data_IF_476952355841
#
_entry.id   IF_476952355841
#
_cell.length_a   1.000
_cell.length_b   1.000
_cell.length_c   1.000
_cell.angle_alpha   90.00
_cell.angle_beta   90.00
_cell.angle_gamma   90.00
#
_symmetry.space_group_name_H-M   'P 1'
#
loop_
_entity.id
_entity.type
_entity.pdbx_description
1 polymer ?
#
# COMPACT_ATOMS: atom_id res chain seq x y z
N UNK A 1 8.05 12.33 31.74
CA UNK A 1 8.03 13.78 31.32
C UNK A 1 7.71 14.07 29.36
N UNK A 2 8.35 13.53 28.72
CA UNK A 2 8.44 13.85 27.40
C UNK A 2 7.87 12.77 26.50
N UNK A 3 7.30 11.89 27.29
CA UNK A 3 5.99 10.82 26.66
C UNK A 3 4.89 11.16 26.82
N UNK A 4 4.37 12.09 27.98
CA UNK A 4 3.61 13.04 28.43
C UNK A 4 3.61 14.14 27.21
N UNK A 5 4.21 14.72 27.45
CA UNK A 5 4.05 16.03 26.59
C UNK A 5 3.40 15.72 24.88
N UNK A 6 3.99 14.70 24.38
CA UNK A 6 3.94 14.42 22.74
C UNK A 6 2.52 13.81 23.30
N UNK A 7 2.26 12.95 24.14
CA UNK A 7 1.03 12.74 23.93
C UNK A 7 -0.20 13.75 24.34
N UNK A 8 -0.05 14.63 25.20
CA UNK A 8 -1.20 15.99 25.10
C UNK A 8 -0.66 16.53 24.08
N UNK A 9 -0.14 16.70 23.35
CA UNK A 9 0.23 17.89 22.35
C UNK A 9 -0.40 17.18 20.98
N UNK A 10 -0.35 15.96 21.28
CA UNK A 10 -1.01 14.97 19.92
C UNK A 10 -2.72 15.23 20.43
N UNK A 11 -3.19 14.99 21.43
CA UNK A 11 -4.26 14.87 21.47
C UNK A 11 -5.21 16.28 21.43
N UNK A 12 -4.30 17.61 22.02
CA UNK A 12 -4.90 18.48 21.61
C UNK A 12 -4.74 19.38 20.42
N UNK A 13 -4.24 18.35 19.24
CA UNK A 13 -3.81 19.06 17.93
C UNK A 13 -3.32 19.81 17.48
N UNK A 14 -2.04 20.12 18.41
CA UNK A 14 -1.52 21.14 18.24
C UNK A 14 0.06 20.21 17.70
N UNK A 15 -0.53 19.81 16.56
CA UNK A 15 0.59 19.07 15.65
C UNK A 15 1.65 19.82 15.42
N UNK A 16 2.17 21.16 14.68
CA UNK A 16 2.42 21.90 14.30
C UNK A 16 4.04 22.61 15.13
N UNK A 17 3.27 22.72 16.67
CA UNK A 17 4.30 23.21 17.27
C UNK A 17 5.07 22.03 17.82
N UNK A 18 4.67 20.40 18.03
CA UNK A 18 5.14 19.49 17.93
C UNK A 18 6.17 18.86 16.65
N UNK A 19 6.25 19.54 15.70
CA UNK A 19 6.96 19.31 14.27
C UNK A 19 8.03 19.99 14.33
N UNK A 20 7.53 21.25 14.78
CA UNK A 20 8.53 22.74 14.57
C UNK A 20 9.60 22.77 15.42
N UNK A 21 9.86 22.52 16.56
CA UNK A 21 9.45 22.66 18.17
C UNK A 21 11.19 21.88 17.51
N UNK A 22 12.13 22.42 17.99
CA UNK A 22 13.85 21.92 18.18
C UNK A 22 14.35 21.05 19.33
N UNK A 23 13.76 19.65 19.33
CA UNK A 23 14.42 19.10 19.87
C UNK A 23 16.09 18.60 19.89
N UNK A 24 16.67 19.76 20.41
CA UNK A 24 18.06 19.60 20.66
C UNK A 24 18.17 18.14 21.34
N UNK A 25 18.96 16.99 20.95
CA UNK A 25 19.29 15.98 21.26
C UNK A 25 18.16 15.01 22.02
N UNK A 26 16.94 15.48 22.07
CA UNK A 26 15.64 14.44 21.93
C UNK A 26 15.30 14.05 20.66
N UNK A 27 15.77 14.04 20.14
CA UNK A 27 15.37 13.81 18.53
C UNK A 27 14.72 12.05 18.34
N UNK A 28 15.39 10.94 18.86
CA UNK A 28 15.35 10.16 18.59
C UNK A 28 14.27 9.41 20.03
N UNK A 29 14.43 10.14 21.15
CA UNK A 29 13.13 9.86 21.72
C UNK A 29 12.34 9.97 21.27
N UNK A 30 11.69 11.19 20.93
CA UNK A 30 10.26 11.83 20.26
C UNK A 30 9.96 11.02 19.11
N UNK A 31 10.84 10.49 17.76
CA UNK A 31 10.40 9.81 17.36
C UNK A 31 10.15 8.16 17.67
N UNK A 32 10.89 7.48 18.63
CA UNK A 32 10.67 6.28 19.15
C UNK A 32 9.41 6.55 20.25
N UNK A 33 8.90 7.30 20.81
CA UNK A 33 7.50 7.54 21.52
C UNK A 33 6.43 7.45 20.59
N UNK A 34 6.70 8.80 19.52
CA UNK A 34 5.44 8.44 18.04
C UNK A 34 5.88 7.40 17.46
N UNK A 35 6.81 6.70 17.05
CA UNK A 35 6.67 5.31 16.52
C UNK A 35 6.00 4.65 17.03
N UNK A 36 6.50 4.29 18.56
CA UNK A 36 5.54 3.27 19.25
C UNK A 36 3.71 3.68 19.51
N UNK A 37 4.06 5.32 19.69
CA UNK A 37 2.41 4.98 19.84
C UNK A 37 1.63 4.78 18.25
N UNK A 38 2.21 5.23 17.34
CA UNK A 38 1.73 4.77 16.24
C UNK A 38 1.32 3.25 15.85
N UNK A 39 2.21 2.45 16.03
CA UNK A 39 2.18 0.67 16.25
C UNK A 39 1.00 0.40 17.21
N UNK A 40 1.01 0.85 18.68
CA UNK A 40 -0.18 0.93 19.24
C UNK A 40 -0.99 1.18 19.32
N UNK A 41 -1.56 2.41 18.97
CA UNK A 41 -2.84 2.80 18.48
C UNK A 41 -3.57 2.21 17.53
N UNK A 42 -4.97 2.32 17.25
CA UNK A 42 -5.90 2.19 16.28
C UNK A 42 -5.35 3.04 15.24
N UNK A 43 -5.50 2.68 13.60
CA UNK A 43 -5.10 3.62 12.43
C UNK A 43 -6.55 4.65 12.59
N UNK A 44 -7.54 3.96 13.05
CA UNK A 44 -8.57 4.84 12.42
C UNK A 44 -8.84 6.06 13.45
N UNK A 45 -8.21 6.20 14.52
CA UNK A 45 -8.21 7.17 15.48
C UNK A 45 -7.24 8.47 16.12
N UNK A 46 -6.23 8.12 15.42
CA UNK A 46 -5.11 9.00 15.52
C UNK A 46 -3.72 8.97 14.62
N UNK A 47 -4.18 9.87 13.22
CA UNK A 47 -3.10 9.76 12.63
C UNK A 47 -1.73 9.92 12.91
N UNK A 48 -1.12 9.02 13.81
CA UNK A 48 0.74 9.30 14.59
C UNK A 48 1.36 9.14 13.11
N UNK A 49 1.13 8.32 12.24
CA UNK A 49 1.71 7.76 11.06
C UNK A 49 1.95 9.53 10.19
N UNK A 50 1.03 10.28 10.08
CA UNK A 50 0.94 11.22 9.33
C UNK A 50 1.11 12.51 10.14
N UNK A 51 1.48 12.56 11.18
CA UNK A 51 2.51 13.07 11.88
C UNK A 51 3.79 12.86 11.88
N UNK A 52 4.00 11.87 12.14
CA UNK A 52 5.31 11.03 11.80
C UNK A 52 6.21 11.65 10.61
N UNK A 53 5.73 11.30 9.34
CA UNK A 53 5.78 11.51 8.01
C UNK A 53 6.23 12.76 8.37
N UNK A 54 4.85 13.86 8.20
CA UNK A 54 5.38 15.52 8.37
C UNK A 54 6.42 16.19 9.30
N UNK A 55 6.89 15.62 10.41
CA UNK A 55 8.42 15.38 11.05
C UNK A 55 9.43 15.20 10.40
N UNK A 56 9.38 14.19 9.73
CA UNK A 56 10.67 13.52 9.11
C UNK A 56 10.87 14.65 7.58
N UNK A 57 9.44 15.22 7.18
CA UNK A 57 9.36 16.01 5.55
C UNK A 57 10.79 16.98 6.21
N UNK A 58 9.67 18.03 7.42
CA UNK A 58 10.01 19.28 8.19
C UNK A 58 11.89 19.49 8.14
N UNK A 59 11.77 17.70 8.85
CA UNK A 59 13.68 17.71 8.64
C UNK A 59 15.04 17.57 7.56
N UNK A 60 14.00 17.61 6.07
CA UNK A 60 14.22 16.78 5.21
C UNK A 60 15.01 15.24 5.08
N UNK A 61 14.57 14.39 5.87
CA UNK A 61 14.62 13.54 6.57
C UNK A 61 14.02 12.35 5.44
N UNK A 62 13.84 12.73 4.14
CA UNK A 62 12.98 11.85 2.86
C UNK A 62 13.15 10.17 3.38
N UNK A 63 14.30 9.43 3.50
CA UNK A 63 14.64 8.48 4.19
C UNK A 63 13.65 7.68 4.47
N UNK A 64 13.69 8.61 6.03
CA UNK A 64 12.83 8.17 7.13
C UNK A 64 11.30 8.49 7.19
N UNK A 65 10.77 9.32 5.85
CA UNK A 65 9.56 9.92 5.67
C UNK A 65 9.21 8.71 5.03
N UNK A 66 9.62 8.19 3.62
CA UNK A 66 9.57 6.95 2.92
C UNK A 66 9.48 5.63 3.90
N UNK A 67 9.75 5.36 4.63
CA UNK A 67 10.07 4.31 5.36
C UNK A 67 8.88 4.15 6.42
N UNK A 68 8.30 5.49 7.12
CA UNK A 68 7.16 5.65 8.24
C UNK A 68 5.87 5.38 6.81
N UNK A 69 6.00 5.99 5.58
CA UNK A 69 4.40 6.33 4.65
C UNK A 69 4.16 4.49 4.36
N UNK A 70 5.67 4.29 3.82
CA UNK A 70 5.70 2.43 3.61
C UNK A 70 5.31 1.61 4.31
N UNK A 71 5.50 1.91 5.94
CA UNK A 71 4.98 0.90 7.01
C UNK A 71 3.68 1.27 7.30
N UNK A 72 3.34 2.42 6.63
CA UNK A 72 1.62 2.73 6.98
C UNK A 72 0.61 2.23 5.67
N UNK A 73 0.92 2.14 4.50
CA UNK A 73 0.54 1.28 4.01
C UNK A 73 0.31 -0.46 3.88
N UNK A 74 1.28 -0.36 4.18
CA UNK A 74 1.06 -1.84 4.91
C UNK A 74 0.54 -2.32 6.29
N UNK A 75 0.35 -1.55 6.55
CA UNK A 75 -0.57 -1.74 8.07
C UNK A 75 -2.22 -1.62 7.45
N UNK A 76 -2.34 -0.43 6.81
CA UNK A 76 -3.22 -0.50 6.48
C UNK A 76 -4.22 -1.84 5.47
N UNK A 77 -3.61 -1.70 4.56
CA UNK A 77 -3.89 -2.77 3.79
C UNK A 77 -4.00 -4.41 4.69
N UNK A 78 -3.37 -4.28 5.64
CA UNK A 78 -3.57 -5.45 6.94
C UNK A 78 -4.87 -5.90 7.41
N UNK A 79 -5.39 -4.27 8.36
CA UNK A 79 -6.60 -4.00 9.33
C UNK A 79 -7.72 -3.15 8.23
N UNK A 80 -7.22 -2.22 7.49
CA UNK A 80 -9.05 -1.35 6.70
C UNK A 80 -8.64 -1.35 5.18
N UNK A 81 -9.55 -3.08 5.16
CA UNK A 81 -9.81 -3.26 3.98
C UNK A 81 -11.24 -3.19 3.60
N UNK A 82 -10.85 -1.17 3.54
CA UNK A 82 -12.30 -0.47 2.98
C UNK A 82 -11.92 -0.04 2.16
N UNK A 83 -12.87 1.00 1.28
CA UNK A 83 -12.36 1.62 -0.17
C UNK A 83 -11.75 2.92 0.35
N UNK A 84 -12.25 3.52 1.61
CA UNK A 84 -11.50 4.79 2.05
C UNK A 84 -9.43 4.26 2.63
N UNK A 85 -9.56 3.20 3.29
CA UNK A 85 -8.18 2.29 3.73
C UNK A 85 -7.74 2.40 2.55
N UNK A 86 -7.69 1.44 1.15
CA UNK A 86 -7.39 1.29 -0.03
C UNK A 86 -6.70 2.34 -0.55
N UNK A 87 -7.61 3.74 -0.70
CA UNK A 87 -7.33 4.50 -1.14
C UNK A 87 -6.01 5.48 -0.21
N UNK A 88 -6.22 4.97 0.77
CA UNK A 88 -5.42 5.46 1.63
C UNK A 88 -4.00 5.16 1.55
N UNK A 89 -3.92 3.62 1.50
CA UNK A 89 -2.94 3.14 1.28
C UNK A 89 -1.90 2.90 -0.33
N UNK A 90 -3.03 3.17 -0.78
CA UNK A 90 -2.14 4.03 -2.06
C UNK A 90 -1.79 5.18 -1.99
N UNK A 91 -2.05 6.19 -1.73
CA UNK A 91 -1.70 7.26 -1.15
C UNK A 91 -0.61 7.46 -0.42
N UNK A 92 -0.27 6.34 0.90
CA UNK A 92 0.97 5.97 1.45
C UNK A 92 2.09 5.60 0.57
N UNK A 93 1.94 4.56 -0.55
CA UNK A 93 3.04 4.19 -1.62
C UNK A 93 3.57 4.57 -2.36
N UNK A 94 2.58 5.79 -3.02
CA UNK A 94 3.06 6.92 -3.56
C UNK A 94 3.91 8.09 -2.80
N UNK A 95 3.43 8.32 -1.49
CA UNK A 95 4.31 9.52 -0.87
C UNK A 95 5.69 9.09 -0.57
N UNK A 96 5.48 7.35 -0.42
CA UNK A 96 7.06 7.09 -0.42
C UNK A 96 8.12 6.65 -1.00
N UNK A 97 7.16 6.29 -2.79
CA UNK A 97 7.82 6.50 -3.80
C UNK A 97 8.45 7.89 -4.06
N UNK A 98 7.17 8.85 -3.91
CA UNK A 98 7.78 10.42 -3.98
C UNK A 98 9.09 10.69 -2.83
N UNK A 99 8.98 10.55 -1.42
CA UNK A 99 9.94 10.65 -0.70
C UNK A 99 11.34 9.84 -1.42
N UNK A 100 11.85 8.51 -1.71
CA UNK A 100 12.77 7.95 -2.26
C UNK A 100 13.44 8.48 -3.21
N UNK A 101 12.78 8.91 -4.27
CA UNK A 101 12.65 9.71 -5.72
C UNK A 101 13.22 11.06 -5.09
N UNK A 102 13.13 11.66 -4.38
CA UNK A 102 13.74 12.79 -3.49
C UNK A 102 15.10 12.67 -3.17
N UNK A 103 15.40 11.33 -2.67
CA UNK A 103 17.19 10.90 -2.84
C UNK A 103 17.82 10.67 -3.61
N UNK A 104 19.27 10.80 -3.47
CA UNK A 104 20.16 9.76 -4.54
C UNK A 104 19.84 8.48 -4.63
N UNK A 105 19.42 7.79 -5.69
CA UNK A 105 19.45 5.90 -5.73
C UNK A 105 20.49 5.32 -5.28
N UNK A 106 21.62 5.53 -5.10
CA UNK A 106 22.44 4.55 -3.96
C UNK A 106 21.86 4.44 -2.52
N UNK A 107 21.07 5.34 -1.96
CA UNK A 107 20.28 5.59 -0.82
C UNK A 107 18.96 5.19 -1.00
N UNK A 108 18.55 5.21 -2.35
CA UNK A 108 16.85 4.99 -2.03
C UNK A 108 16.23 3.59 -1.97
N UNK A 109 16.52 2.92 -0.49
CA UNK A 109 16.29 1.63 -0.18
C UNK A 109 15.90 2.00 1.26
N UNK A 110 14.31 1.12 1.70
CA UNK A 110 13.79 0.76 3.04
C UNK A 110 14.24 -0.58 4.00
N UNK A 111 14.27 -0.74 5.11
CA UNK A 111 14.45 -1.57 5.69
C UNK A 111 13.04 -2.06 6.15
N UNK A 112 13.00 -2.96 6.01
CA UNK A 112 11.15 -3.86 6.44
C UNK A 112 12.18 -4.86 7.54
N UNK A 113 11.20 -5.60 8.72
CA UNK A 113 11.27 -6.94 9.50
C UNK A 113 10.24 -7.54 7.73
N UNK A 114 10.77 -8.82 7.34
CA UNK A 114 10.47 -9.40 6.37
C UNK A 114 8.95 -9.86 6.96
N UNK A 115 8.27 -10.00 5.40
CA UNK A 115 6.45 -10.34 6.31
C UNK A 115 6.22 -11.98 7.11
N UNK A 116 6.01 -11.54 7.73
CA UNK A 116 5.99 -13.12 8.74
C UNK A 116 6.90 -13.12 9.66
N UNK A 117 7.79 -12.02 9.62
CA UNK A 117 8.45 -11.62 10.72
C UNK A 117 7.93 -11.82 12.65
N UNK A 118 7.65 -12.18 13.03
CA UNK A 118 6.71 -12.00 14.51
C UNK A 118 7.88 -10.61 15.16
N UNK A 119 7.16 -9.56 15.21
CA UNK A 119 7.27 -8.50 16.29
C UNK A 119 7.39 -8.94 17.65
N UNK A 120 8.05 -9.54 18.32
CA UNK A 120 7.91 -9.57 19.63
C UNK A 120 8.07 -8.45 20.22
N UNK A 121 6.75 -7.67 20.64
CA UNK A 121 6.55 -7.14 21.39
C UNK A 121 7.27 -6.99 22.66
N UNK A 122 8.11 -5.59 22.83
CA UNK A 122 8.78 -5.82 24.24
C UNK A 122 7.72 -5.88 25.59
N UNK A 123 8.10 -6.98 25.59
CA UNK A 123 7.26 -6.97 27.36
C UNK A 123 6.14 -8.43 26.93
N UNK A 124 5.95 -9.00 25.77
CA UNK A 124 4.91 -10.22 25.70
C UNK A 124 5.84 -11.51 26.76
N UNK A 125 5.15 -12.15 27.17
CA UNK A 125 5.37 -13.25 28.19
C UNK A 125 5.96 -13.91 27.11
N UNK A 126 7.33 -14.68 27.32
CA UNK A 126 7.39 -15.58 26.51
C UNK A 126 6.01 -17.14 26.42
N UNK A 127 6.28 -17.58 25.36
CA UNK A 127 5.36 -18.61 25.01
C UNK A 127 6.08 -19.91 25.90
N UNK A 128 5.60 -20.47 26.34
CA UNK A 128 5.78 -21.83 26.84
C UNK A 128 5.39 -22.67 26.41
N UNK A 129 5.96 -23.91 25.94
CA UNK A 129 5.48 -24.59 25.17
C UNK A 129 4.62 -25.83 26.31
N UNK A 130 3.62 -26.68 26.24
CA UNK A 130 3.03 -27.89 26.85
C UNK A 130 3.81 -28.26 27.71
N UNK A 131 5.33 -28.35 28.43
CA UNK A 131 6.37 -29.12 29.36
C UNK A 131 6.75 -27.73 30.14
N UNK A 132 6.00 -26.26 30.13
CA UNK A 132 6.48 -25.31 31.01
C UNK A 132 8.02 -24.66 30.34
N UNK A 133 8.80 -25.36 29.56
CA UNK A 133 10.35 -24.56 28.70
C UNK A 133 9.49 -23.53 28.06
N UNK A 134 10.67 -22.61 28.17
CA UNK A 134 9.87 -21.29 27.87
C UNK A 134 10.55 -21.69 26.06
N UNK A 135 9.70 -21.84 24.90
CA UNK A 135 10.01 -21.89 23.81
C UNK A 135 10.74 -20.92 23.33
N UNK A 136 12.34 -21.63 22.75
CA UNK A 136 12.95 -20.52 22.08
C UNK A 136 12.37 -19.52 20.95
N UNK A 137 12.81 -18.63 21.61
CA UNK A 137 12.81 -17.39 20.95
C UNK A 137 13.10 -17.31 19.06
N UNK A 138 12.03 -16.73 18.60
CA UNK A 138 11.23 -17.23 17.23
C UNK A 138 13.08 -17.12 16.46
N UNK A 139 13.96 -17.72 16.21
CA UNK A 139 15.13 -17.30 15.35
C UNK A 139 15.38 -16.68 14.27
N UNK A 140 15.28 -15.59 14.05
CA UNK A 140 15.81 -14.55 12.95
C UNK A 140 14.28 -13.37 13.01
N UNK A 141 14.46 -12.16 13.10
CA UNK A 141 13.68 -11.35 12.55
C UNK A 141 14.73 -11.61 11.15
N UNK A 142 14.01 -11.91 10.14
CA UNK A 142 14.83 -11.91 8.73
C UNK A 142 14.58 -10.28 8.62
N UNK A 143 15.68 -9.47 8.19
CA UNK A 143 15.71 -8.15 7.67
C UNK A 143 16.01 -8.22 6.08
N UNK A 144 14.52 -7.25 5.28
CA UNK A 144 14.53 -7.25 3.89
C UNK A 144 14.92 -5.91 3.96
N UNK A 145 16.03 -5.85 2.29
CA UNK A 145 15.79 -4.74 1.94
C UNK A 145 15.31 -4.24 0.73
N UNK A 146 14.29 -3.27 0.82
CA UNK A 146 13.25 -3.27 -0.44
C UNK A 146 13.91 -1.87 -0.96
N UNK A 147 14.50 -1.94 -2.81
CA UNK A 147 14.79 -0.88 -3.33
C UNK A 147 13.00 -0.50 -4.02
N UNK A 148 13.44 0.65 -4.83
CA UNK A 148 12.12 1.77 -5.10
C UNK A 148 11.50 1.02 -6.18
N UNK A 149 11.80 -0.09 -7.20
CA UNK A 149 11.16 -1.43 -7.71
C UNK A 149 10.11 -2.04 -7.26
N UNK A 150 10.69 -2.17 -5.62
CA UNK A 150 9.64 -3.09 -5.08
C UNK A 150 8.76 -2.48 -4.35
N UNK A 151 8.76 -0.60 -3.92
CA UNK A 151 7.96 -0.12 -3.69
C UNK A 151 6.68 0.04 -4.74
N UNK A 152 7.37 0.09 -6.04
CA UNK A 152 6.89 0.81 -7.14
C UNK A 152 5.45 -0.53 -7.35
N UNK A 153 6.20 -1.85 -7.46
CA UNK A 153 5.18 -3.11 -7.50
C UNK A 153 4.47 -3.22 -6.21
N UNK A 154 4.08 -2.94 -5.07
CA UNK A 154 3.26 -2.51 -3.80
C UNK A 154 2.13 -1.48 -4.30
N UNK A 155 2.97 -0.25 -4.70
CA UNK A 155 2.15 0.67 -5.01
C UNK A 155 0.80 0.25 -6.41
N UNK A 156 1.33 -0.96 -7.23
CA UNK A 156 0.79 -1.43 -8.65
C UNK A 156 -0.33 -2.39 -7.65
N UNK A 157 0.00 -2.92 -7.22
CA UNK A 157 -0.87 -3.26 -6.15
C UNK A 157 -2.19 -2.96 -5.43
N UNK A 158 -1.76 -1.86 -4.85
CA UNK A 158 -2.49 -1.10 -3.90
C UNK A 158 -3.96 -0.57 -4.93
N UNK A 159 -3.28 -0.16 -6.27
CA UNK A 159 -4.06 0.34 -7.69
C UNK A 159 -4.51 -0.20 -7.63
N UNK A 160 -4.53 -1.50 -7.92
CA UNK A 160 -5.07 -2.67 -8.72
C UNK A 160 -5.95 -2.74 -8.01
N UNK A 161 -5.94 -3.20 -6.25
CA UNK A 161 -6.40 -3.44 -5.29
C UNK A 161 -7.85 -1.97 -5.01
N UNK A 162 -7.55 -1.11 -5.47
CA UNK A 162 -8.36 0.33 -5.25
C UNK A 162 -9.29 0.31 -6.26
N UNK A 163 -8.63 -0.16 -7.33
CA UNK A 163 -9.74 -0.33 -8.39
C UNK A 163 -10.59 -1.18 -9.13
N UNK A 164 -10.52 -2.47 -8.49
CA UNK A 164 -11.48 -3.72 -8.44
C UNK A 164 -12.48 -3.27 -6.98
N UNK A 165 -11.95 -2.60 -6.00
CA UNK A 165 -13.14 -2.10 -5.03
C UNK A 165 -13.91 -1.38 -5.45
N UNK A 166 -13.61 -0.05 -6.36
CA UNK A 166 -14.19 0.73 -6.95
C UNK A 166 -15.28 0.44 -7.67
N UNK A 167 -14.63 -0.80 -8.65
CA UNK A 167 -16.10 -1.76 -9.65
C UNK A 167 -16.95 -2.29 -8.89
N UNK A 168 -16.40 -2.66 -7.70
CA UNK A 168 -17.45 -3.74 -6.96
C UNK A 168 -16.95 -3.28 -5.87
N UNK A 169 -17.73 -2.60 -4.79
CA UNK A 169 -17.65 -2.32 -3.59
C UNK A 169 -17.22 -3.40 -2.56
N UNK A 170 -18.09 -4.66 -2.78
CA UNK A 170 -18.23 -5.72 -2.12
C UNK A 170 -16.63 -6.59 -2.21
N UNK A 171 -16.29 -6.50 -2.97
CA UNK A 171 -14.94 -6.82 -3.55
C UNK A 171 -13.70 -6.79 -2.84
N UNK A 172 -13.91 -5.38 -1.99
CA UNK A 172 -12.73 -5.09 -0.87
C UNK A 172 -11.84 -5.66 0.00
N UNK A 173 -12.77 -6.58 0.77
CA UNK A 173 -12.47 -7.25 1.60
C UNK A 173 -11.26 -8.65 1.00
N UNK A 174 -11.72 -9.00 -0.28
CA UNK A 174 -11.26 -10.12 -1.05
C UNK A 174 -10.22 -9.77 -1.87
N UNK A 175 -10.26 -8.74 -2.55
CA UNK A 175 -9.22 -8.03 -2.81
C UNK A 175 -7.56 -7.59 -2.03
N UNK A 176 -8.48 -7.29 -0.68
CA UNK A 176 -6.82 -7.04 -0.33
C UNK A 176 -6.27 -7.84 0.55
N UNK A 177 -6.31 -9.26 0.28
CA UNK A 177 -5.73 -10.88 0.34
C UNK A 177 -5.23 -11.50 -0.97
N UNK A 178 -5.51 -11.34 -1.93
CA UNK A 178 -5.52 -11.39 -3.36
C UNK A 178 -4.09 -11.24 -3.68
N UNK A 179 -3.07 -12.40 -3.80
CA UNK A 179 -1.85 -12.83 -4.46
C UNK A 179 -2.57 -11.89 -6.20
N UNK A 180 -0.61 -12.04 -6.45
CA UNK A 180 -0.91 -11.46 -7.79
C UNK A 180 -1.78 -12.08 -8.89
N UNK A 181 -1.40 -13.49 -8.84
CA UNK A 181 -2.66 -14.19 -9.34
C UNK A 181 -3.92 -14.26 -9.53
N UNK A 182 -4.19 -14.10 -8.58
CA UNK A 182 -5.79 -14.12 -7.69
C UNK A 182 -6.36 -12.91 -8.64
N UNK A 183 -5.70 -11.53 -8.76
CA UNK A 183 -5.68 -10.03 -8.67
C UNK A 183 -5.67 -10.44 -10.63
N UNK A 184 -4.88 -10.97 -11.44
CA UNK A 184 -5.34 -10.83 -12.46
C UNK A 184 -6.40 -11.90 -12.92
N UNK A 185 -6.71 -13.12 -12.18
CA UNK A 185 -8.06 -13.47 -12.46
C UNK A 185 -9.47 -12.45 -12.10
N UNK A 186 -9.34 -12.09 -11.07
CA UNK A 186 -10.49 -10.77 -10.75
C UNK A 186 -10.50 -9.55 -12.05
N UNK A 187 -9.22 -8.91 -12.03
CA UNK A 187 -9.11 -8.30 -13.12
C UNK A 187 -9.75 -8.79 -14.55
N UNK A 188 -9.39 -9.55 -14.94
CA UNK A 188 -10.19 -10.80 -16.30
C UNK A 188 -11.54 -10.99 -16.12
N UNK A 189 -12.21 -11.06 -15.04
CA UNK A 189 -13.45 -11.15 -14.81
C UNK A 189 -14.00 -9.82 -14.67
N UNK A 190 -13.54 -8.64 -14.14
CA UNK A 190 -13.68 -7.54 -14.39
C UNK A 190 -14.02 -6.59 -15.79
N UNK A 191 -13.14 -7.37 -16.61
CA UNK A 191 -12.47 -6.56 -18.17
C UNK A 191 -11.67 -5.84 -17.86
N UNK A 192 -10.61 -5.42 -16.71
CA UNK A 192 -9.82 -4.72 -17.17
C UNK A 192 -8.31 -5.10 -17.15
N UNK A 193 -8.25 -5.32 -19.28
CA UNK A 193 -7.26 -6.37 -19.59
C UNK A 193 -6.10 -5.37 -19.43
N UNK A 194 -5.67 -4.23 -19.70
CA UNK A 194 -4.74 -3.27 -19.79
C UNK A 194 -3.53 -3.84 -18.56
N UNK A 195 -4.49 -3.42 -16.97
CA UNK A 195 -3.90 -3.52 -15.77
C UNK A 195 -3.38 -4.95 -15.81
N UNK A 196 -4.52 -6.05 -16.14
CA UNK A 196 -4.25 -7.63 -16.27
C UNK A 196 -2.68 -7.83 -16.91
N UNK A 197 -2.31 -7.29 -18.02
CA UNK A 197 -0.97 -7.63 -18.80
C UNK A 197 0.03 -6.69 -18.40
N UNK A 198 -0.24 -5.36 -17.38
CA UNK A 198 0.58 -4.91 -16.94
C UNK A 198 0.78 -5.60 -15.89
N UNK A 199 0.21 -6.45 -14.69
CA UNK A 199 0.58 -7.00 -13.33
C UNK A 199 1.05 -8.07 -13.69
N UNK A 200 0.75 -9.06 -14.67
CA UNK A 200 1.28 -9.84 -15.81
C UNK A 200 2.90 -10.00 -15.94
N UNK A 201 3.03 -9.07 -16.62
CA UNK A 201 4.63 -8.90 -17.16
C UNK A 201 5.25 -8.10 -15.98
N UNK A 202 5.05 -7.41 -15.13
CA UNK A 202 5.29 -7.12 -13.79
C UNK A 202 5.82 -8.29 -12.31
N UNK A 203 4.95 -8.87 -12.56
CA UNK A 203 5.21 -10.46 -11.99
C UNK A 203 5.83 -11.82 -12.69
N UNK A 204 6.24 -11.52 -13.79
CA UNK A 204 6.43 -12.84 -14.80
C UNK A 204 5.34 -13.76 -14.93
N UNK A 205 4.07 -13.33 -15.56
CA UNK A 205 2.98 -14.09 -15.17
C UNK A 205 2.34 -14.34 -16.44
N UNK A 206 1.91 -15.87 -16.51
CA UNK A 206 1.23 -16.09 -17.88
C UNK A 206 0.10 -14.97 -18.62
N UNK A 207 0.36 -14.53 -19.88
CA UNK A 207 -0.75 -13.56 -20.59
C UNK A 207 -2.15 -14.43 -20.70
N UNK A 208 -1.60 -15.86 -20.97
CA UNK A 208 -2.62 -17.17 -21.96
C UNK A 208 -4.33 -16.85 -21.09
N UNK A 209 -4.17 -16.38 -19.71
CA UNK A 209 -5.48 -16.00 -19.17
C UNK A 209 -6.37 -14.94 -20.05
N UNK A 210 -5.72 -13.81 -19.86
CA UNK A 210 -6.11 -12.46 -20.14
C UNK A 210 -6.81 -12.64 -21.54
N UNK A 211 -5.83 -12.86 -22.65
CA UNK A 211 -5.76 -13.21 -24.24
C UNK A 211 -6.91 -14.22 -24.26
N UNK A 212 -7.15 -15.28 -23.77
CA UNK A 212 -8.34 -16.54 -23.79
C UNK A 212 -9.43 -15.55 -23.92
N UNK A 213 -9.63 -14.73 -22.08
CA UNK A 213 -10.74 -14.15 -21.79
C UNK A 213 -11.15 -12.74 -22.88
N UNK A 214 -10.18 -11.81 -23.21
CA UNK A 214 -10.41 -10.65 -24.00
C UNK A 214 -10.89 -11.44 -25.22
N UNK A 215 -10.09 -12.67 -25.92
CA UNK A 215 -10.78 -13.17 -27.58
C UNK A 215 -11.94 -13.82 -27.17
N UNK A 216 -12.27 -13.89 -25.93
CA UNK A 216 -13.99 -14.92 -25.75
C UNK A 216 -14.79 -13.78 -25.36
N UNK A 217 -14.77 -12.50 -24.97
CA UNK A 217 -15.34 -11.27 -25.12
C UNK A 217 -15.41 -10.47 -26.33
N UNK A 218 -14.41 -10.50 -27.22
CA UNK A 218 -14.74 -9.84 -28.34
C UNK A 218 -15.43 -10.88 -29.35
N UNK A 219 -15.44 -12.16 -29.13
CA UNK A 219 -16.57 -13.20 -29.98
C UNK A 219 -18.04 -12.81 -29.40
N UNK A 220 -17.97 -12.36 -27.89
CA UNK A 220 -19.29 -12.60 -27.48
C UNK A 220 -19.93 -10.47 -28.28
N UNK A 221 -18.66 -10.39 -28.04
CA UNK A 221 -19.52 -8.88 -29.13
C UNK A 221 -20.13 -8.74 -30.56
N UNK A 222 -19.01 -9.98 -31.27
CA UNK A 222 -19.68 -10.36 -32.51
C UNK A 222 -20.59 -10.65 -33.08
N UNK A 223 -20.90 -11.62 -31.92
CA UNK A 223 -22.85 -12.05 -31.64
C UNK A 223 -23.68 -11.82 -31.18
N UNK A 224 -23.28 -10.21 -30.36
CA UNK A 224 -24.34 -9.68 -29.56
C UNK A 224 -24.86 -8.37 -30.46
N UNK A 225 -26.49 -8.55 -29.97
CA UNK A 225 -26.72 -7.61 -30.84
C UNK A 225 -26.47 -6.03 -30.38
N UNK A 226 -26.98 -4.65 -31.01
CA UNK A 226 -26.92 -3.51 -30.80
C UNK A 226 -26.39 -3.07 -29.46
N UNK A 227 -27.52 -3.22 -28.57
CA UNK A 227 -27.12 -3.52 -26.86
C UNK A 227 -26.15 -3.62 -26.61
N UNK A 228 -25.33 -5.25 -27.07
CA UNK A 228 -24.08 -5.52 -26.53
C UNK A 228 -22.87 -4.67 -26.95
N UNK A 229 -23.29 -4.05 -28.21
CA UNK A 229 -21.92 -3.44 -28.81
C UNK A 229 -21.85 -1.72 -27.77
N UNK A 230 -23.41 -1.09 -27.25
CA UNK A 230 -23.29 0.00 -26.57
C UNK A 230 -22.52 -0.21 -24.81
N UNK A 231 -22.74 -1.67 -24.35
CA UNK A 231 -21.48 -1.53 -23.07
C UNK A 231 -20.29 -1.71 -23.28
N UNK A 232 -19.95 -2.26 -24.99
CA UNK A 232 -18.26 -2.21 -25.41
C UNK A 232 -17.96 -1.10 -25.02
N UNK A 233 -18.70 -0.52 -25.38
CA UNK A 233 -17.64 1.37 -25.31
C UNK A 233 -17.12 1.72 -23.37
N UNK A 234 -17.95 1.12 -23.20
CA UNK A 234 -17.79 1.76 -21.18
C UNK A 234 -16.46 0.39 -20.96
N UNK A 235 -16.49 -0.73 -21.32
CA UNK A 235 -15.41 -1.63 -21.03
C UNK A 235 -14.13 -0.99 -21.57
N UNK A 236 -14.09 -0.92 -23.07
CA UNK A 236 -13.00 -0.74 -23.59
C UNK A 236 -12.58 0.94 -23.47
N UNK A 237 -13.24 1.44 -22.51
CA UNK A 237 -12.85 3.37 -22.40
C UNK A 237 -12.41 2.84 -20.94
N UNK A 238 -12.72 1.79 -19.71
CA UNK A 238 -12.00 1.42 -18.69
C UNK A 238 -10.71 1.11 -18.47
N UNK A 239 -10.65 0.47 -20.32
CA UNK A 239 -9.19 -0.16 -20.64
C UNK A 239 -8.61 1.09 -21.22
N UNK A 240 -8.19 2.08 -20.71
CA UNK A 240 -7.73 3.42 -21.50
C UNK A 240 -6.63 3.03 -22.02
N UNK A 241 -7.00 3.29 -23.50
CA UNK A 241 -6.13 3.19 -24.40
C UNK A 241 -5.44 4.90 -24.50
N UNK A 242 -4.09 4.75 -23.71
CA UNK A 242 -3.16 5.91 -23.85
C UNK A 242 -2.76 5.89 -25.55
N UNK A 243 -2.81 4.95 -26.15
CA UNK A 243 -2.70 5.13 -27.52
C UNK A 243 -3.62 5.63 -28.48
N UNK A 244 -4.91 5.45 -28.43
CA UNK A 244 -6.32 6.28 -28.92
C UNK A 244 -6.55 7.13 -28.32
N UNK A 245 -6.27 8.19 -29.08
CA UNK A 245 -6.69 10.12 -29.35
C UNK A 245 -7.76 9.34 -30.27
N UNK A 246 -9.26 9.13 -29.56
CA UNK A 246 -10.40 9.42 -30.62
C UNK A 246 -10.42 10.51 -31.49
N UNK A 247 -9.58 10.37 -32.77
CA UNK A 247 -9.86 11.44 -33.97
C UNK A 247 -11.69 11.14 -33.88
N UNK A 248 -12.27 11.86 -33.27
CA UNK A 248 -13.83 12.35 -33.24
C UNK A 248 -13.93 13.91 -33.78
N UNK A 249 -14.23 13.98 -35.30
CA UNK A 249 -14.65 15.32 -35.48
C UNK A 249 -14.18 16.75 -35.26
N UNK A 250 -13.21 16.95 -35.97
CA UNK A 250 -13.58 18.24 -36.56
C UNK A 250 -14.48 18.56 -37.23
N UNK A 251 -15.72 19.15 -36.78
CA UNK A 251 -16.71 19.80 -37.89
C UNK A 251 -17.13 21.13 -37.59
#
# INVERSE_FOLDING_TARGET
CLRQLVVVLCERSQLQDLVEFPYVNLHNEVVGIIEYRARAVDLMTHNYYELLYAFHIYRHNYRKAGTVMFEYGMRLGREVRTLPGLQKQANCYLAAINCLRLIRPQYAWIVQPASGAVYERPGASPKRNHDGECAAAPTGSHIEILELQDLEKECMLAHIRLTLAQHDSTSAAITGNSSPKELVALLVQAGLFDMAISLCQTYKLSLRPVFESLTFKCIKLQFGGEAVLAEAWDWLAANQLSSVITTKKNR
#
